data_IF_798254190411
#
_entry.id   IF_798254190411
#
_cell.length_a   1.000
_cell.length_b   1.000
_cell.length_c   1.000
_cell.angle_alpha   90.00
_cell.angle_beta   90.00
_cell.angle_gamma   90.00
#
_symmetry.space_group_name_H-M   'P 1'
#
loop_
_entity.id
_entity.type
_entity.pdbx_description
1 polymer ?
#
# COMPACT_ATOMS: atom_id res chain seq x y z
N UNK A 1 -8.93 2.31 -34.59
CA UNK A 1 -8.30 2.31 -33.29
C UNK A 1 -7.21 0.84 -33.82
N UNK A 2 -5.95 0.71 -34.28
CA UNK A 2 -5.30 -0.49 -34.75
C UNK A 2 -5.78 -1.77 -33.08
N UNK A 3 -5.71 -2.58 -33.63
CA UNK A 3 -5.66 -3.70 -32.21
C UNK A 3 -4.41 -4.20 -31.99
N UNK A 4 -4.50 -3.85 -30.53
CA UNK A 4 -3.19 -4.02 -29.60
C UNK A 4 -2.75 -5.59 -30.09
N UNK A 5 -1.28 -5.86 -30.53
CA UNK A 5 -0.86 -6.93 -30.16
C UNK A 5 0.23 -6.86 -29.94
N UNK A 6 0.92 -8.16 -29.18
CA UNK A 6 2.55 -8.56 -28.27
C UNK A 6 3.74 -7.83 -28.95
N UNK A 7 3.73 -7.90 -30.39
CA UNK A 7 4.28 -7.52 -31.56
C UNK A 7 5.07 -5.89 -31.24
N UNK A 8 3.43 -4.95 -30.79
CA UNK A 8 3.69 -3.25 -30.60
C UNK A 8 4.79 -3.62 -29.19
N UNK A 9 4.56 -4.26 -27.86
CA UNK A 9 5.21 -4.57 -26.88
C UNK A 9 6.60 -4.79 -27.51
N UNK A 10 7.00 -5.64 -27.76
CA UNK A 10 7.79 -6.56 -28.16
C UNK A 10 8.82 -4.98 -28.65
N UNK A 11 8.18 -4.24 -30.11
CA UNK A 11 9.15 -2.90 -30.71
C UNK A 11 9.34 -1.93 -29.58
N UNK A 12 8.59 -1.69 -29.13
CA UNK A 12 8.59 -0.71 -28.26
C UNK A 12 9.85 -1.25 -27.05
N UNK A 13 9.94 -2.38 -26.49
CA UNK A 13 10.92 -2.56 -25.64
C UNK A 13 12.20 -2.76 -26.25
N UNK A 14 12.41 -2.76 -27.44
CA UNK A 14 13.10 -2.60 -28.51
C UNK A 14 13.63 -1.43 -28.80
N UNK A 15 13.31 -0.36 -28.61
CA UNK A 15 12.90 0.94 -28.84
C UNK A 15 13.85 1.46 -27.92
N UNK A 16 13.47 1.16 -26.51
CA UNK A 16 13.92 1.48 -25.07
C UNK A 16 15.29 1.13 -24.97
N UNK A 17 15.30 -0.31 -25.57
CA UNK A 17 16.66 -0.69 -25.40
C UNK A 17 17.99 -0.06 -26.36
N UNK A 18 17.31 0.45 -28.19
CA UNK A 18 18.16 1.31 -28.93
C UNK A 18 18.53 2.64 -28.07
N UNK A 19 17.35 3.29 -27.56
CA UNK A 19 17.68 4.56 -26.99
C UNK A 19 18.46 4.18 -25.77
N UNK A 20 18.68 3.31 -24.84
CA UNK A 20 19.35 3.48 -24.04
C UNK A 20 20.84 2.67 -24.22
N UNK A 21 21.36 2.11 -25.08
CA UNK A 21 22.25 2.03 -25.98
C UNK A 21 23.00 3.07 -26.47
N UNK A 22 22.16 4.18 -27.00
CA UNK A 22 22.68 5.69 -27.64
C UNK A 22 23.44 6.31 -26.77
N UNK A 23 22.97 6.24 -25.19
CA UNK A 23 23.69 6.94 -24.47
C UNK A 23 25.33 6.80 -24.44
N UNK A 24 25.39 5.91 -24.91
CA UNK A 24 27.13 5.20 -24.88
C UNK A 24 27.57 4.42 -23.84
N UNK A 25 26.49 4.38 -22.57
CA UNK A 25 26.17 3.42 -21.46
C UNK A 25 26.35 1.70 -21.94
N UNK A 26 26.66 1.48 -21.05
CA UNK A 26 26.48 -0.50 -20.95
C UNK A 26 25.32 -0.65 -20.54
N UNK A 27 24.69 -1.15 -21.21
CA UNK A 27 23.54 -1.60 -20.86
C UNK A 27 23.21 -2.99 -20.66
N UNK A 28 22.58 -3.77 -19.66
CA UNK A 28 22.37 -5.47 -19.13
C UNK A 28 21.46 -4.96 -18.33
N UNK A 29 20.48 -5.64 -18.75
CA UNK A 29 18.74 -6.22 -18.11
C UNK A 29 19.05 -7.47 -17.35
N UNK A 30 18.75 -7.47 -16.18
CA UNK A 30 18.40 -8.81 -15.61
C UNK A 30 17.41 -9.54 -16.02
N UNK A 31 17.09 -10.49 -15.81
CA UNK A 31 15.83 -11.17 -15.81
C UNK A 31 14.95 -10.93 -15.00
N UNK A 32 14.00 -10.44 -15.32
CA UNK A 32 12.44 -10.69 -14.90
C UNK A 32 12.05 -11.36 -13.30
N UNK A 33 11.91 -10.82 -12.08
CA UNK A 33 11.13 -11.90 -11.30
C UNK A 33 10.26 -11.38 -10.41
N UNK A 34 9.08 -12.51 -10.49
CA UNK A 34 7.68 -12.48 -9.79
C UNK A 34 7.96 -12.65 -8.65
N UNK A 35 6.90 -12.39 -7.94
CA UNK A 35 6.31 -12.80 -6.38
C UNK A 35 4.69 -12.71 -6.41
N UNK A 36 4.08 -13.17 -5.65
CA UNK A 36 2.81 -13.57 -5.15
C UNK A 36 2.40 -12.44 -3.29
N UNK A 37 3.64 -12.19 -2.89
CA UNK A 37 3.39 -12.18 -1.67
C UNK A 37 4.83 -11.17 -1.40
N UNK A 38 5.95 -10.59 -2.38
CA UNK A 38 7.00 -9.51 -2.12
C UNK A 38 7.99 -10.41 -1.54
N UNK A 39 8.13 -11.54 -0.68
CA UNK A 39 8.97 -12.43 -0.33
C UNK A 39 9.73 -13.23 -0.97
N UNK A 40 8.93 -14.28 -1.96
CA UNK A 40 9.32 -14.86 -2.88
C UNK A 40 9.55 -14.74 -4.14
N UNK A 41 10.76 -14.81 -4.36
CA UNK A 41 11.14 -14.16 -5.88
C UNK A 41 11.33 -15.42 -6.86
N UNK A 42 10.69 -15.20 -7.84
CA UNK A 42 11.30 -16.35 -8.95
C UNK A 42 11.17 -15.52 -10.46
N UNK A 43 12.25 -16.45 -11.08
CA UNK A 43 12.33 -15.77 -12.64
C UNK A 43 11.32 -16.45 -13.61
N UNK A 44 10.42 -17.58 -13.12
CA UNK A 44 9.44 -17.85 -14.05
C UNK A 44 8.11 -18.44 -13.19
N UNK A 45 7.24 -17.62 -13.58
CA UNK A 45 6.02 -17.83 -13.09
C UNK A 45 5.13 -18.38 -13.72
N UNK A 46 4.75 -19.89 -12.88
CA UNK A 46 4.16 -21.15 -13.65
C UNK A 46 2.70 -20.96 -13.01
N UNK A 47 2.41 -19.81 -12.18
CA UNK A 47 0.96 -20.04 -11.79
C UNK A 47 -0.38 -19.83 -12.63
N UNK A 48 -1.57 -20.35 -12.29
CA UNK A 48 -2.93 -19.99 -12.35
C UNK A 48 -3.26 -18.48 -12.52
N UNK A 49 -2.95 -17.85 -10.96
CA UNK A 49 -3.15 -16.23 -10.97
C UNK A 49 -1.64 -15.48 -11.61
N UNK A 50 -2.12 -13.89 -11.76
CA UNK A 50 -1.05 -13.42 -12.64
C UNK A 50 -0.26 -13.08 -11.02
N UNK A 51 1.03 -13.18 -10.87
CA UNK A 51 1.82 -12.32 -10.26
C UNK A 51 1.37 -10.99 -9.47
N UNK A 52 1.71 -11.00 -8.34
CA UNK A 52 1.03 -9.88 -7.47
C UNK A 52 2.54 -8.74 -7.97
N UNK A 53 3.38 -8.95 -8.13
CA UNK A 53 4.30 -8.18 -7.90
C UNK A 53 5.75 -8.19 -8.71
N UNK A 54 6.26 -7.64 -9.52
CA UNK A 54 7.46 -8.00 -10.13
C UNK A 54 8.24 -6.98 -10.10
N UNK A 55 9.53 -7.20 -10.31
CA UNK A 55 11.09 -6.65 -9.86
C UNK A 55 11.47 -6.72 -11.08
N UNK A 56 12.00 -5.62 -11.77
CA UNK A 56 12.91 -6.03 -12.85
C UNK A 56 14.43 -4.94 -12.38
N UNK A 57 15.58 -4.91 -12.66
CA UNK A 57 17.08 -4.53 -12.81
C UNK A 57 17.83 -4.31 -14.06
N UNK A 58 17.93 -3.35 -13.94
CA UNK A 58 19.09 -2.94 -15.09
C UNK A 58 20.27 -2.50 -14.63
N UNK A 59 21.29 -2.81 -15.26
CA UNK A 59 22.65 -2.14 -14.85
C UNK A 59 23.04 -1.30 -16.14
N UNK A 60 23.22 -0.09 -15.40
CA UNK A 60 24.11 0.96 -16.40
C UNK A 60 25.24 1.31 -15.90
N UNK A 61 26.54 0.85 -16.84
CA UNK A 61 27.56 0.94 -17.00
C UNK A 61 27.84 0.21 -15.12
N UNK A 62 27.65 -1.41 -14.83
CA UNK A 62 27.66 -1.74 -13.84
C UNK A 62 26.98 -1.21 -12.54
N UNK A 63 26.12 0.17 -12.68
CA UNK A 63 25.33 0.49 -11.45
C UNK A 63 23.81 0.04 -11.52
N UNK A 64 23.30 -0.91 -10.16
CA UNK A 64 22.32 -1.64 -10.54
C UNK A 64 20.85 -0.31 -10.12
N UNK A 65 19.98 -0.44 -11.55
CA UNK A 65 18.84 0.18 -10.84
C UNK A 65 17.56 -0.30 -10.79
N UNK A 66 16.87 -0.84 -9.54
CA UNK A 66 15.58 -1.83 -9.56
C UNK A 66 14.31 -1.01 -9.61
N UNK A 67 13.56 -1.71 -9.92
CA UNK A 67 11.95 -1.19 -9.91
C UNK A 67 11.35 -2.06 -9.49
N UNK A 68 10.11 -2.00 -8.80
CA UNK A 68 9.09 -2.62 -8.15
C UNK A 68 7.88 -2.29 -8.89
N UNK A 69 7.29 -3.47 -9.04
CA UNK A 69 5.62 -3.20 -10.18
C UNK A 69 4.40 -3.93 -9.46
N UNK A 70 3.70 -3.00 -9.17
CA UNK A 70 2.29 -3.90 -8.78
C UNK A 70 1.49 -4.49 -9.52
N UNK A 71 1.19 -5.62 -9.79
CA UNK A 71 -0.01 -5.93 -11.12
C UNK A 71 -0.87 -5.26 -11.31
N UNK A 72 -1.96 -5.13 -10.07
CA UNK A 72 -3.59 -4.55 -10.15
C UNK A 72 -3.31 -3.13 -9.82
N UNK A 73 -1.78 -2.46 -9.56
CA UNK A 73 -1.74 -0.93 -10.16
C UNK A 73 -1.37 -0.88 -11.95
N UNK A 74 -0.86 -1.81 -12.45
CA UNK A 74 -0.16 -1.56 -14.00
C UNK A 74 -1.25 -2.15 -14.47
N UNK A 75 -2.53 -2.29 -14.60
CA UNK A 75 -3.59 -3.19 -15.56
C UNK A 75 -4.14 -1.90 -16.43
N UNK A 76 -3.80 -1.46 -17.67
CA UNK A 76 -4.25 -1.33 -18.85
C UNK A 76 -5.90 -0.48 -18.57
N UNK A 77 -6.13 0.50 -18.46
CA UNK A 77 -7.14 1.53 -18.75
C UNK A 77 -8.32 0.84 -19.73
N UNK A 78 -7.46 0.92 -20.88
CA UNK A 78 -8.18 0.00 -22.16
C UNK A 78 -8.81 -0.98 -22.22
N UNK A 79 -9.81 -1.41 -22.44
CA UNK A 79 -10.56 -3.24 -22.44
C UNK A 79 -9.95 -3.71 -22.84
N UNK A 80 -8.83 -3.49 -24.55
CA UNK A 80 -8.26 -4.09 -25.68
C UNK A 80 -7.27 -4.54 -24.43
N UNK A 81 -6.45 -4.17 -24.50
CA UNK A 81 -5.32 -3.56 -23.78
C UNK A 81 -5.37 -4.93 -22.76
N UNK A 82 -6.60 -4.31 -21.44
CA UNK A 82 -6.55 -5.55 -20.74
C UNK A 82 -6.99 -6.89 -20.74
N UNK A 83 -8.02 -7.17 -21.59
CA UNK A 83 -7.90 -8.31 -22.11
C UNK A 83 -6.69 -8.98 -22.62
N UNK A 84 -5.98 -8.39 -23.47
CA UNK A 84 -4.36 -8.96 -23.90
C UNK A 84 -3.68 -9.40 -22.47
N UNK A 85 -3.71 -8.39 -21.56
CA UNK A 85 -2.64 -8.68 -20.11
C UNK A 85 -3.39 -9.85 -19.27
N UNK A 86 -4.85 -10.21 -19.41
CA UNK A 86 -5.47 -11.49 -18.83
C UNK A 86 -4.71 -12.58 -19.72
N UNK A 87 -4.80 -12.56 -20.87
CA UNK A 87 -4.81 -13.73 -22.18
C UNK A 87 -3.44 -13.98 -21.76
N UNK A 88 -2.47 -12.98 -21.13
CA UNK A 88 -0.50 -13.16 -21.33
C UNK A 88 0.03 -12.22 -19.93
N UNK A 89 -0.40 -12.80 -19.05
CA UNK A 89 0.05 -12.05 -17.94
C UNK A 89 1.30 -11.79 -17.30
N UNK A 90 2.13 -12.76 -17.42
CA UNK A 90 3.50 -12.92 -17.19
C UNK A 90 4.40 -12.36 -17.94
N UNK A 91 4.09 -12.20 -19.88
CA UNK A 91 4.88 -11.64 -20.45
C UNK A 91 4.78 -10.37 -20.47
N UNK A 92 3.35 -9.52 -20.35
CA UNK A 92 2.98 -8.24 -20.54
C UNK A 92 3.39 -7.42 -19.27
N UNK A 93 3.37 -8.10 -18.47
CA UNK A 93 3.84 -7.84 -17.39
C UNK A 93 5.11 -7.51 -16.93
N UNK A 94 6.31 -8.43 -17.31
CA UNK A 94 7.20 -8.48 -17.30
C UNK A 94 8.27 -7.48 -18.39
N UNK A 95 7.39 -7.73 -19.75
CA UNK A 95 7.61 -6.13 -20.48
C UNK A 95 7.58 -4.55 -20.11
N UNK A 96 6.17 -4.91 -19.25
CA UNK A 96 6.09 -3.30 -18.30
C UNK A 96 7.30 -2.66 -17.34
N UNK A 97 7.30 -4.38 -16.92
CA UNK A 97 8.86 -3.88 -15.76
C UNK A 97 10.01 -3.41 -16.17
N UNK A 98 10.16 -3.75 -17.22
CA UNK A 98 11.49 -3.86 -18.22
C UNK A 98 11.37 -2.57 -18.58
N UNK A 99 10.28 -2.10 -19.26
CA UNK A 99 10.01 -0.56 -19.94
C UNK A 99 10.15 0.69 -18.79
N UNK A 100 9.84 0.23 -17.22
CA UNK A 100 9.73 0.37 -16.18
C UNK A 100 10.79 1.57 -15.57
N UNK A 101 11.65 -0.01 -15.45
CA UNK A 101 12.98 0.26 -14.94
C UNK A 101 14.10 0.71 -15.86
N UNK A 102 13.94 0.69 -17.73
CA UNK A 102 14.73 1.17 -18.14
C UNK A 102 14.40 2.63 -18.67
N UNK A 103 13.06 3.35 -18.44
CA UNK A 103 13.04 4.54 -18.41
C UNK A 103 13.35 5.51 -17.00
N UNK A 104 14.04 5.09 -15.60
CA UNK A 104 13.96 5.03 -14.88
C UNK A 104 15.68 5.00 -14.54
N UNK A 105 16.54 4.11 -15.18
CA UNK A 105 18.02 3.60 -15.33
C UNK A 105 19.03 4.81 -16.50
N UNK A 106 18.04 5.16 -17.47
CA UNK A 106 18.07 6.04 -18.54
C UNK A 106 17.14 7.59 -18.92
N UNK A 107 16.67 8.19 -17.75
CA UNK A 107 15.94 9.15 -17.69
C UNK A 107 16.21 10.45 -18.47
N UNK A 108 17.17 10.18 -18.56
CA UNK A 108 18.16 11.59 -19.59
C UNK A 108 17.62 11.10 -21.60
N UNK A 109 17.80 9.99 -21.32
CA UNK A 109 17.60 9.56 -23.07
C UNK A 109 16.09 9.03 -22.86
N UNK A 110 15.64 8.29 -22.34
CA UNK A 110 13.60 8.16 -22.28
C UNK A 110 12.95 8.73 -21.39
N UNK A 111 13.14 9.70 -21.25
CA UNK A 111 12.51 10.83 -20.44
C UNK A 111 11.60 10.42 -19.28
N UNK A 112 10.50 10.76 -19.47
CA UNK A 112 9.21 10.57 -19.03
C UNK A 112 7.91 9.97 -20.23
N UNK A 113 8.53 9.20 -21.23
CA UNK A 113 7.36 8.52 -22.04
C UNK A 113 6.98 7.61 -21.62
N UNK A 114 5.46 7.78 -22.06
CA UNK A 114 4.39 6.79 -21.32
C UNK A 114 3.71 5.97 -22.88
N UNK A 115 3.51 4.84 -22.61
CA UNK A 115 2.71 4.14 -23.88
C UNK A 115 1.58 3.71 -23.40
N UNK A 116 0.74 3.32 -23.97
CA UNK A 116 -0.94 3.18 -24.70
C UNK A 116 -1.26 2.36 -23.24
N UNK A 117 -0.65 1.71 -23.00
CA UNK A 117 -0.86 0.33 -21.96
C UNK A 117 -0.19 0.65 -20.47
N UNK A 118 0.11 1.53 -20.72
CA UNK A 118 0.03 2.98 -19.25
C UNK A 118 -1.22 3.33 -18.70
N UNK A 119 -1.53 3.05 -17.22
CA UNK A 119 -2.60 3.93 -17.11
C UNK A 119 -2.31 5.22 -16.84
N UNK A 120 -3.31 6.09 -17.81
CA UNK A 120 -3.03 7.42 -17.63
C UNK A 120 -3.81 7.54 -16.10
N UNK A 121 -2.83 8.56 -14.91
CA UNK A 121 -3.83 9.03 -14.14
C UNK A 121 -4.71 10.28 -14.80
N UNK A 122 -6.28 9.71 -14.38
CA UNK A 122 -6.92 10.50 -15.16
C UNK A 122 -6.97 12.11 -14.97
N UNK A 123 -7.04 13.27 -15.61
CA UNK A 123 -6.43 13.98 -15.06
C UNK A 123 -7.77 13.98 -14.27
N UNK A 124 -7.14 14.69 -12.45
CA UNK A 124 -8.04 14.89 -11.61
C UNK A 124 -9.29 15.63 -11.95
N UNK A 125 -10.64 14.95 -12.19
CA UNK A 125 -11.31 16.24 -12.74
C UNK A 125 -11.28 17.53 -11.54
N UNK A 126 -11.24 18.76 -12.27
CA UNK A 126 -10.98 19.96 -11.24
C UNK A 126 -11.92 19.99 -10.11
N UNK A 127 -11.54 19.61 -8.58
CA UNK A 127 -12.10 19.25 -7.83
C UNK A 127 -13.52 20.40 -7.78
N UNK A 128 -14.69 20.11 -8.31
CA UNK A 128 -15.99 21.12 -7.46
C UNK A 128 -15.43 21.87 -6.63
N UNK A 129 -15.05 23.09 -6.33
CA UNK A 129 -14.74 23.95 -5.03
C UNK A 129 -15.77 23.72 -4.07
N UNK A 130 -16.10 22.49 -3.10
CA UNK A 130 -16.73 21.44 -2.28
C UNK A 130 -16.14 22.40 -0.93
N UNK A 131 -17.21 22.90 -0.28
CA UNK A 131 -16.93 23.94 0.93
C UNK A 131 -16.82 22.25 2.12
N UNK A 132 -16.14 21.71 1.99
CA UNK A 132 -16.17 20.21 3.00
C UNK A 132 -15.52 21.15 4.40
N UNK A 133 -15.49 22.12 4.82
CA UNK A 133 -15.57 22.56 6.24
C UNK A 133 -17.25 22.91 6.32
N UNK A 134 -17.70 23.03 5.62
CA UNK A 134 -18.94 23.89 5.78
C UNK A 134 -20.09 22.81 5.79
N UNK A 135 -19.45 21.50 4.90
CA UNK A 135 -20.17 20.28 4.98
C UNK A 135 -20.48 19.31 6.72
N UNK A 136 -19.02 19.44 6.70
CA UNK A 136 -18.43 18.52 8.06
C UNK A 136 -19.51 19.21 8.96
N UNK A 137 -19.43 21.15 9.10
CA UNK A 137 -20.03 21.43 10.24
C UNK A 137 -21.51 21.08 10.29
N UNK A 138 -22.07 21.10 9.06
CA UNK A 138 -23.57 20.86 8.77
C UNK A 138 -23.98 19.34 8.68
N UNK A 139 -23.28 18.25 9.05
CA UNK A 139 -24.01 16.71 8.93
C UNK A 139 -24.21 16.68 10.68
N UNK A 140 -25.63 16.33 10.58
CA UNK A 140 -26.22 16.01 11.67
C UNK A 140 -26.44 14.75 12.12
N UNK A 141 -25.27 13.92 11.57
CA UNK A 141 -25.66 12.46 12.15
C UNK A 141 -24.27 11.69 11.63
N UNK A 142 -24.34 11.05 12.33
CA UNK A 142 -22.58 9.78 12.53
C UNK A 142 -23.21 9.12 11.30
N UNK A 143 -23.83 8.60 10.44
CA UNK A 143 -23.48 8.07 9.35
C UNK A 143 -23.63 9.24 8.04
N UNK A 144 -23.87 10.51 8.47
CA UNK A 144 -23.61 11.52 7.13
C UNK A 144 -22.30 11.99 6.98
N UNK A 145 -21.39 12.33 8.89
CA UNK A 145 -20.38 12.16 8.95
C UNK A 145 -19.21 11.36 7.67
N UNK A 146 -19.62 9.83 8.49
CA UNK A 146 -19.06 8.81 7.74
C UNK A 146 -19.27 8.97 6.27
N UNK A 147 -20.15 9.19 5.14
CA UNK A 147 -20.57 9.50 4.04
C UNK A 147 -19.55 10.54 3.55
N UNK A 148 -19.15 11.67 4.09
CA UNK A 148 -18.50 12.56 3.97
C UNK A 148 -16.69 12.40 3.64
N UNK A 149 -16.81 11.59 4.91
CA UNK A 149 -15.33 11.33 4.62
C UNK A 149 -14.67 9.88 3.92
N UNK A 150 -16.17 8.91 3.24
CA UNK A 150 -15.78 8.07 1.76
C UNK A 150 -15.94 9.06 1.28
N UNK A 151 -16.99 10.07 0.64
CA UNK A 151 -16.44 11.09 -0.41
C UNK A 151 -15.08 12.06 -0.43
N UNK A 152 -15.04 12.15 0.92
CA UNK A 152 -13.49 12.94 1.21
C UNK A 152 -12.11 12.12 0.36
N UNK A 153 -12.31 11.03 0.98
CA UNK A 153 -11.26 9.90 0.68
C UNK A 153 -11.23 9.45 -1.30
N UNK A 154 -12.01 9.66 -1.86
CA UNK A 154 -12.54 9.13 -2.58
C UNK A 154 -12.02 10.59 -3.75
N UNK A 155 -11.98 11.76 -3.30
CA UNK A 155 -11.77 12.62 -3.96
C UNK A 155 -10.05 13.49 -3.57
N UNK A 156 -9.33 12.17 -2.29
CA UNK A 156 -8.31 12.63 -1.99
C UNK A 156 -7.57 14.09 -1.43
N UNK A 157 -9.12 14.05 -0.51
CA UNK A 157 -9.14 15.50 0.09
C UNK A 157 -9.48 15.49 1.56
N UNK A 158 -8.91 14.92 1.93
CA UNK A 158 -8.36 14.17 3.46
C UNK A 158 -7.08 15.00 3.99
N UNK A 159 -7.63 16.23 4.63
CA UNK A 159 -6.16 16.65 5.42
C UNK A 159 -6.26 16.45 7.17
N UNK A 160 -5.20 17.06 7.73
CA UNK A 160 -5.07 16.34 8.92
C UNK A 160 -6.51 17.94 9.84
N UNK A 161 -6.34 18.91 9.14
CA UNK A 161 -7.69 19.52 9.99
C UNK A 161 -8.73 19.16 9.88
N UNK A 162 -9.11 18.75 8.03
CA UNK A 162 -10.58 18.14 8.32
C UNK A 162 -10.71 16.97 9.22
N UNK A 163 -9.55 16.17 8.88
CA UNK A 163 -9.68 14.47 9.94
C UNK A 163 -10.29 15.29 11.50
N UNK A 164 -9.02 16.25 11.83
CA UNK A 164 -10.00 16.87 13.05
C UNK A 164 -11.41 16.98 13.48
N UNK A 165 -11.76 18.38 12.04
CA UNK A 165 -13.22 18.88 12.32
C UNK A 165 -14.01 17.37 12.46
N UNK A 166 -13.89 16.55 11.32
CA UNK A 166 -14.41 15.03 11.21
C UNK A 166 -14.78 14.66 12.87
N UNK A 167 -13.73 14.02 13.76
CA UNK A 167 -13.97 13.72 14.61
C UNK A 167 -14.62 14.75 15.89
N UNK A 168 -14.18 16.07 15.84
CA UNK A 168 -15.01 17.15 16.58
C UNK A 168 -16.31 16.78 16.60
N UNK A 169 -16.27 16.67 15.23
CA UNK A 169 -18.33 16.80 15.06
C UNK A 169 -19.09 15.46 15.16
N UNK A 170 -18.16 14.01 15.28
CA UNK A 170 -18.81 12.76 15.89
C UNK A 170 -18.69 13.06 17.16
N UNK A 171 -17.93 13.43 18.21
CA UNK A 171 -17.93 13.69 19.09
C UNK A 171 -19.06 14.81 19.37
N UNK A 172 -19.73 15.58 18.75
CA UNK A 172 -20.75 16.80 19.02
C UNK A 172 -21.91 16.06 19.06
N UNK A 173 -21.80 15.08 18.17
CA UNK A 173 -23.51 14.41 17.64
C UNK A 173 -23.45 13.56 18.30
N UNK A 174 -22.83 12.48 19.08
CA UNK A 174 -22.71 11.37 20.21
C UNK A 174 -23.00 12.04 21.52
N UNK A 175 -22.61 13.58 21.75
CA UNK A 175 -22.88 13.76 22.84
C UNK A 175 -24.23 14.89 22.99
N UNK A 176 -24.36 14.87 21.96
CA UNK A 176 -25.95 15.34 21.78
C UNK A 176 -26.73 14.37 22.01
N UNK A 177 -26.61 13.00 21.79
CA UNK A 177 -27.45 11.92 21.99
C UNK A 177 -27.69 11.38 23.17
N UNK A 178 -26.75 11.91 23.90
CA UNK A 178 -26.70 11.46 25.57
C UNK A 178 -27.72 13.11 26.21
N UNK A 179 -29.26 12.12 26.42
CA UNK A 179 -29.69 13.01 27.38
C UNK A 179 -29.51 12.16 28.73
N UNK A 180 -28.74 13.09 29.93
CA UNK A 180 -28.89 12.54 31.51
C UNK A 180 -30.58 12.60 31.91
N UNK A 181 -30.69 11.04 32.26
CA UNK A 181 -31.85 10.88 32.67
C UNK A 181 -31.70 11.59 34.54
N UNK A 182 -32.82 12.22 34.75
CA UNK A 182 -33.27 12.78 35.76
C UNK A 182 -33.91 11.60 36.82
N UNK A 183 -32.69 10.83 37.55
CA UNK A 183 -33.18 10.05 38.47
C UNK A 183 -34.56 10.72 39.66
N UNK A 184 -35.84 10.47 39.34
CA UNK A 184 -36.97 10.91 40.67
C UNK A 184 -36.14 10.39 41.67
N UNK A 185 -35.89 11.65 42.73
CA UNK A 185 -35.34 12.19 43.85
C UNK A 185 -36.52 10.93 45.16
N UNK A 186 -35.54 10.21 45.86
CA UNK A 186 -36.32 9.04 46.71
C UNK A 186 -35.39 9.72 48.67
N UNK A 187 -35.87 10.76 48.75
CA UNK A 187 -36.39 10.90 50.52
C UNK A 187 -36.37 9.89 51.13
N UNK A 188 -35.47 8.94 51.30
CA UNK A 188 -35.82 7.70 52.45
C UNK A 188 -34.29 7.82 53.79
N UNK A 189 -34.76 8.18 55.04
CA UNK A 189 -34.03 8.57 55.90
C UNK A 189 -33.39 7.16 56.51
N UNK A 190 -32.02 7.01 56.85
CA UNK A 190 -31.56 5.80 57.31
C UNK A 190 -31.87 5.27 58.82
N UNK A 191 -31.23 4.03 58.80
CA UNK A 191 -31.72 3.32 59.53
C UNK A 191 -30.12 2.33 59.82
N UNK A 192 -29.61 2.05 61.52
CA UNK A 192 -27.85 2.18 61.00
C UNK A 192 -28.45 0.45 61.33
N UNK A 193 -27.30 -0.50 60.63
CA UNK A 193 -26.61 -1.61 61.39
C UNK A 193 -25.38 -2.09 60.70
N UNK A 194 -24.72 -1.51 62.45
CA UNK A 194 -23.27 -2.68 62.69
C UNK A 194 -22.11 -2.94 61.50
N UNK A 195 -20.66 -2.44 61.77
CA UNK A 195 -20.08 -2.91 61.07
C UNK A 195 -19.43 -4.75 61.24
N UNK A 196 -18.81 -4.83 60.62
CA UNK A 196 -17.15 -5.91 60.96
C UNK A 196 -16.78 -5.74 59.49
N UNK A 197 -15.43 -5.68 59.39
CA UNK A 197 -14.65 -5.97 58.24
C UNK A 197 -14.18 -5.18 57.33
N UNK A 198 -13.31 -4.36 57.56
CA UNK A 198 -11.99 -3.40 56.72
C UNK A 198 -11.25 -4.83 56.29
N UNK A 199 -10.74 -4.59 55.16
CA UNK A 199 -9.72 -4.12 54.73
C UNK A 199 -9.52 -3.37 53.23
N UNK A 200 -8.71 -2.47 53.19
CA UNK A 200 -8.89 -1.34 52.35
C UNK A 200 -8.27 -1.48 50.51
N UNK A 201 -8.59 -0.78 49.89
CA UNK A 201 -8.23 0.05 48.83
C UNK A 201 -7.15 -1.12 48.05
N UNK A 202 -6.76 -1.18 46.54
CA UNK A 202 -6.75 -0.23 45.69
C UNK A 202 -6.70 -0.52 44.40
N UNK A 203 -7.19 0.29 43.17
CA UNK A 203 -6.85 0.62 41.80
C UNK A 203 -7.06 -0.61 41.27
N UNK A 204 -7.23 -0.42 39.78
CA UNK A 204 -6.55 -0.75 38.44
C UNK A 204 -7.08 -2.28 37.55
N UNK A 205 -7.83 -1.51 36.51
CA UNK A 205 -8.27 -2.47 35.34
C UNK A 205 -6.78 -2.68 34.20
N UNK A 206 -6.28 -3.69 33.17
CA UNK A 206 -5.55 -4.86 33.40
C UNK A 206 -4.70 -4.64 32.47
N UNK A 207 -3.40 -5.25 32.58
CA UNK A 207 -2.19 -5.54 31.84
C UNK A 207 -2.63 -6.69 31.45
N UNK A 208 -2.59 -7.21 29.97
CA UNK A 208 -2.46 -8.13 29.62
C UNK A 208 -0.92 -8.34 29.13
N UNK A 209 -0.21 -9.23 29.69
CA UNK A 209 1.41 -9.80 29.79
C UNK A 209 1.37 -10.01 28.07
N UNK A 210 2.10 -9.38 26.95
CA UNK A 210 2.71 -9.50 25.67
C UNK A 210 3.55 -10.60 26.10
N UNK A 211 3.95 -11.43 24.98
CA UNK A 211 5.44 -11.77 25.04
C UNK A 211 6.31 -12.37 26.32
N UNK A 212 6.69 -13.73 26.26
CA UNK A 212 8.22 -14.01 26.29
C UNK A 212 8.78 -14.99 25.77
N UNK A 213 8.85 -14.77 24.46
CA UNK A 213 9.47 -15.69 23.54
C UNK A 213 10.90 -15.43 24.35
N UNK A 214 11.42 -16.34 24.52
CA UNK A 214 13.30 -16.69 24.99
C UNK A 214 14.01 -15.83 24.10
N UNK A 215 15.30 -15.37 24.37
CA UNK A 215 15.86 -14.35 23.67
C UNK A 215 16.94 -15.10 23.00
N UNK A 216 16.76 -14.77 21.80
CA UNK A 216 17.52 -15.08 20.56
C UNK A 216 19.03 -16.03 20.83
N UNK A 217 19.29 -16.98 20.71
CA UNK A 217 20.71 -17.54 20.43
C UNK A 217 21.54 -17.11 19.29
N UNK A 218 22.45 -16.59 19.73
CA UNK A 218 23.78 -16.00 18.59
C UNK A 218 23.48 -16.46 17.77
N UNK A 219 23.34 -15.88 16.39
CA UNK A 219 23.35 -16.60 15.13
C UNK A 219 25.04 -16.01 14.83
N UNK A 220 25.70 -15.56 15.26
CA UNK A 220 27.14 -15.42 15.76
C UNK A 220 27.81 -16.67 16.03
N UNK A 221 27.23 -17.60 16.70
CA UNK A 221 27.74 -18.62 17.52
C UNK A 221 27.63 -19.84 16.42
N UNK A 222 26.50 -19.95 15.78
CA UNK A 222 26.05 -20.96 14.88
C UNK A 222 27.60 -20.94 13.63
N UNK A 223 27.70 -19.56 13.20
CA UNK A 223 28.74 -19.39 12.12
C UNK A 223 30.14 -20.16 12.64
N UNK A 224 30.90 -19.64 13.59
CA UNK A 224 31.92 -20.29 14.54
C UNK A 224 31.99 -22.09 14.14
N UNK A 225 30.93 -22.44 14.24
CA UNK A 225 30.89 -23.84 14.77
C UNK A 225 31.22 -24.72 12.91
N UNK A 226 30.80 -24.10 12.00
CA UNK A 226 30.46 -24.40 10.32
C UNK A 226 31.64 -24.53 10.27
N UNK A 227 32.44 -23.35 10.25
CA UNK A 227 33.88 -23.21 10.02
C UNK A 227 34.93 -24.18 10.36
N UNK A 228 34.76 -24.67 11.52
CA UNK A 228 35.78 -25.58 11.88
C UNK A 228 35.93 -26.72 11.41
N UNK A 229 34.29 -27.73 10.67
CA UNK A 229 34.46 -28.91 10.30
C UNK A 229 34.42 -29.00 8.70
N UNK A 230 34.62 -28.03 7.89
CA UNK A 230 35.01 -28.24 6.94
C UNK A 230 36.28 -28.28 5.86
N UNK A 231 36.85 -28.03 6.48
CA UNK A 231 38.76 -27.95 6.16
C UNK A 231 39.49 -29.50 6.42
N UNK A 232 39.55 -30.76 6.39
CA UNK A 232 40.27 -31.69 5.62
C UNK A 232 39.70 -32.72 5.08
N UNK A 233 39.65 -32.80 3.61
CA UNK A 233 40.47 -33.80 2.55
C UNK A 233 40.24 -33.60 1.03
#
# INVERSE_FOLDING_TARGET
>A
MSTPNIDDVAQTLAEYERLAISTGATVQILPTEFSADGETWVKFWIDEHPPAIARATVLRDGIPTERYVVWAESLPAEDSWRALWMAKPTKLFGAYADRSVLRRAYRDAIGDRREPDEQIDAPMAPALQREWEAEIAAAATTDAVHELHAEMKTARAVTVPRERALRTRLAEIEAGAWEPVDEPGADVAPAPRTATGAIRSTEAKPAQPNDFLAPAGNRAARRKAARKKGGKR
#
